data_IF_503738821713
#
_entry.id   IF_503738821713
#
_cell.length_a   1.000
_cell.length_b   1.000
_cell.length_c   1.000
_cell.angle_alpha   90.00
_cell.angle_beta   90.00
_cell.angle_gamma   90.00
#
_symmetry.space_group_name_H-M   'P 1'
#
loop_
_entity.id
_entity.type
_entity.pdbx_description
1 polymer ?
#
# COMPACT_ATOMS: atom_id res chain seq x y z
N UNK A 1 -8.21 -2.48 6.58
CA UNK A 1 -8.63 -1.01 6.82
C UNK A 1 -9.87 -0.78 5.70
N UNK A 2 -9.30 -0.80 4.22
CA UNK A 2 -10.72 -1.31 3.03
C UNK A 2 -11.72 -2.12 3.23
N UNK A 3 -11.57 -3.10 3.88
CA UNK A 3 -12.55 -4.12 4.16
C UNK A 3 -13.58 -3.57 5.79
N UNK A 4 -12.94 -2.77 6.30
CA UNK A 4 -13.53 -2.46 7.40
C UNK A 4 -14.37 -1.34 6.55
N UNK A 5 -14.54 -0.61 6.22
CA UNK A 5 -15.06 0.64 5.37
C UNK A 5 -16.14 0.12 4.44
N UNK A 6 -15.43 -1.26 4.40
CA UNK A 6 -17.09 -1.75 2.77
C UNK A 6 -16.82 -0.67 1.52
N UNK A 7 -15.61 0.03 1.20
CA UNK A 7 -15.48 0.50 -0.08
C UNK A 7 -15.18 -0.60 -0.90
N UNK A 8 -15.96 -0.70 -1.57
CA UNK A 8 -14.70 -0.87 -3.27
C UNK A 8 -14.23 -0.24 -4.08
N UNK A 9 -13.24 -0.81 -3.33
CA UNK A 9 -11.82 -0.03 -3.93
C UNK A 9 -11.58 -1.04 -5.29
N UNK A 10 -11.35 -0.63 -6.77
CA UNK A 10 -11.43 -1.58 -7.61
C UNK A 10 -10.06 -1.00 -8.46
N UNK A 11 -9.90 -0.09 -8.08
CA UNK A 11 -8.17 0.56 -8.78
C UNK A 11 -7.68 0.90 -7.88
N UNK A 12 -6.00 0.68 -7.63
CA UNK A 12 -4.89 1.07 -7.25
C UNK A 12 -3.89 2.04 -7.57
N UNK A 13 -3.81 3.29 -7.02
CA UNK A 13 -2.89 3.98 -8.32
C UNK A 13 -1.75 4.20 -7.76
N UNK A 14 -0.44 4.28 -8.11
CA UNK A 14 0.87 4.83 -8.19
C UNK A 14 2.08 5.29 -8.72
N UNK A 15 2.73 6.15 -8.46
CA UNK A 15 3.70 6.94 -9.33
C UNK A 15 4.77 6.13 -9.73
N UNK A 16 4.98 4.97 -9.29
CA UNK A 16 6.09 3.73 -9.81
C UNK A 16 5.75 2.72 -11.06
N UNK A 17 6.30 2.94 -12.31
CA UNK A 17 5.45 2.52 -13.40
C UNK A 17 6.27 1.23 -13.41
N UNK A 18 7.18 0.67 -12.92
CA UNK A 18 7.37 -0.65 -12.81
C UNK A 18 6.78 -1.88 -11.77
N UNK A 19 6.31 -0.51 -10.54
CA UNK A 19 5.91 -1.52 -9.77
C UNK A 19 4.19 -1.67 -10.68
N UNK A 20 3.47 -1.13 -10.74
CA UNK A 20 2.23 -0.90 -11.82
C UNK A 20 2.37 -2.12 -12.37
N UNK A 21 3.40 -1.78 -13.44
CA UNK A 21 3.35 -3.49 -14.54
C UNK A 21 3.76 -4.74 -14.05
N UNK A 22 4.63 -4.48 -12.57
CA UNK A 22 5.47 -5.95 -11.82
C UNK A 22 3.49 -6.25 -11.07
N UNK A 23 2.95 -5.82 -10.51
CA UNK A 23 1.41 -5.85 -10.07
C UNK A 23 0.57 -6.43 -10.63
N UNK A 24 0.11 -6.03 -12.32
CA UNK A 24 -0.93 -6.39 -13.05
C UNK A 24 0.09 -7.55 -14.11
N UNK A 25 1.33 -7.81 -13.90
CA UNK A 25 1.63 -8.62 -14.83
C UNK A 25 1.59 -10.23 -13.63
N UNK A 26 1.17 -11.25 -14.65
CA UNK A 26 1.55 -12.58 -14.39
C UNK A 26 2.93 -13.56 -13.87
N UNK A 27 3.55 -12.78 -14.25
CA UNK A 27 5.29 -13.24 -13.84
C UNK A 27 5.56 -12.61 -12.15
N UNK A 28 6.08 -13.87 -11.62
CA UNK A 28 6.76 -13.27 -10.21
C UNK A 28 8.00 -13.08 -10.56
N UNK A 29 8.25 -11.87 -9.92
CA UNK A 29 9.42 -10.85 -9.84
C UNK A 29 10.00 -11.39 -9.25
N UNK A 30 11.42 -11.63 -10.16
CA UNK A 30 12.82 -11.99 -9.23
C UNK A 30 13.22 -11.26 -8.52
N UNK A 31 13.90 -11.87 -7.41
CA UNK A 31 15.07 -10.53 -6.81
C UNK A 31 14.27 -10.58 -5.57
N UNK A 32 15.21 -9.84 -4.04
CA UNK A 32 14.53 -8.94 -2.80
C UNK A 32 13.22 -8.87 -2.88
N UNK A 33 12.83 -7.55 -4.08
CA UNK A 33 11.52 -6.73 -4.06
C UNK A 33 10.41 -8.05 -4.23
N UNK A 34 10.81 -9.69 -5.13
CA UNK A 34 9.77 -10.14 -5.39
C UNK A 34 8.80 -11.08 -4.17
N UNK A 35 9.17 -10.94 -3.09
CA UNK A 35 7.97 -11.41 -1.85
C UNK A 35 7.11 -10.24 -1.72
N UNK A 36 8.16 -8.91 -1.61
CA UNK A 36 6.83 -7.47 -1.77
C UNK A 36 6.00 -7.35 -2.60
N UNK A 37 5.92 -7.91 -4.02
CA UNK A 37 5.03 -7.60 -5.23
C UNK A 37 4.15 -8.91 -4.73
N UNK A 38 4.82 -9.88 -4.28
CA UNK A 38 3.46 -11.39 -4.41
C UNK A 38 2.68 -10.96 -2.99
N UNK A 39 3.09 -10.34 -1.70
CA UNK A 39 2.42 -10.13 -1.25
C UNK A 39 1.42 -9.05 -1.37
N UNK A 40 1.97 -7.69 -2.22
CA UNK A 40 0.55 -6.54 -2.45
C UNK A 40 -0.12 -7.70 -3.80
N UNK A 41 0.70 -8.36 -4.50
CA UNK A 41 -0.78 -9.45 -5.47
C UNK A 41 -1.82 -10.03 -4.43
N UNK A 42 -1.32 -10.69 -3.36
CA UNK A 42 -2.56 -11.45 -2.26
C UNK A 42 -3.36 -9.96 -1.77
N UNK A 43 -3.14 -9.47 -1.63
CA UNK A 43 -3.45 -8.15 -0.47
C UNK A 43 -4.55 -7.55 -1.38
N UNK A 44 -4.01 -7.40 -2.82
CA UNK A 44 -5.13 -6.91 -4.16
C UNK A 44 -6.34 -7.45 -4.42
N UNK A 45 -6.03 -8.98 -4.35
CA UNK A 45 -6.96 -10.06 -4.44
C UNK A 45 -7.77 -9.83 -3.39
N UNK A 46 -7.33 -9.96 -2.16
CA UNK A 46 -7.92 -9.65 -0.76
C UNK A 46 -9.52 -8.84 -0.39
N UNK A 47 -8.61 -7.41 -0.83
CA UNK A 47 -9.84 -6.42 -1.15
C UNK A 47 -10.28 -6.21 -2.65
N UNK A 48 -10.03 -6.71 -3.09
CA UNK A 48 -10.69 -6.90 -4.51
C UNK A 48 -9.96 -5.16 -5.66
N UNK A 49 -9.05 -5.08 -5.53
CA UNK A 49 -8.36 -4.39 -6.54
C UNK A 49 -8.17 -5.41 -7.46
N UNK A 50 -8.63 -5.09 -8.87
CA UNK A 50 -8.26 -5.37 -10.40
C UNK A 50 -7.48 -5.35 -11.09
N UNK A 51 -6.57 -4.03 -10.78
CA UNK A 51 -5.90 -2.91 -11.63
C UNK A 51 -5.20 -2.47 -10.72
N UNK A 52 -3.70 -2.45 -10.69
CA UNK A 52 -2.68 -1.03 -10.50
C UNK A 52 -2.76 -0.18 -11.47
N UNK A 53 -3.03 1.28 -11.47
CA UNK A 53 -2.69 2.22 -12.35
C UNK A 53 -1.33 2.88 -12.34
N UNK A 54 -0.16 3.31 -12.99
CA UNK A 54 0.48 4.15 -13.03
C UNK A 54 0.42 5.63 -13.07
N UNK A 55 0.31 6.55 -12.14
CA UNK A 55 -0.10 7.93 -12.28
C UNK A 55 0.79 8.67 -12.35
N UNK A 56 1.26 10.09 -12.88
CA UNK A 56 1.83 10.97 -12.40
C UNK A 56 2.29 11.13 -11.38
N UNK A 57 3.74 11.76 -10.67
CA UNK A 57 4.12 11.89 -9.70
C UNK A 57 2.78 12.84 -8.46
N UNK A 58 2.99 13.69 -9.97
CA UNK A 58 2.00 15.15 -9.66
C UNK A 58 0.39 14.59 -9.13
N UNK A 59 -0.28 13.76 -9.03
CA UNK A 59 -1.42 13.04 -8.87
C UNK A 59 -1.50 12.70 -7.79
N UNK A 60 -0.08 11.92 -7.20
CA UNK A 60 0.58 11.09 -5.98
C UNK A 60 0.81 11.86 -5.05
N UNK A 61 0.75 13.15 -5.12
CA UNK A 61 1.27 14.28 -3.79
C UNK A 61 0.93 14.02 -3.00
N UNK A 62 -0.60 13.32 -1.86
CA UNK A 62 -0.79 13.26 -0.83
C UNK A 62 -0.06 11.99 -0.49
N UNK A 63 -0.05 10.97 -0.55
CA UNK A 63 1.02 9.74 -0.36
C UNK A 63 2.66 10.21 -0.19
N UNK A 64 2.93 11.15 -1.47
CA UNK A 64 4.35 11.60 -1.31
C UNK A 64 4.13 12.10 -0.20
N UNK A 65 3.75 12.95 0.52
CA UNK A 65 3.59 14.13 1.40
C UNK A 65 3.58 13.26 2.57
N UNK A 66 3.12 11.86 2.95
CA UNK A 66 2.65 10.91 3.91
C UNK A 66 4.04 10.49 4.02
N UNK A 67 4.19 10.26 2.79
CA UNK A 67 6.13 9.13 2.92
C UNK A 67 7.02 10.31 3.39
N UNK A 68 7.06 11.01 2.71
CA UNK A 68 7.98 12.08 2.98
C UNK A 68 7.98 12.67 5.04
N UNK A 69 6.63 12.65 5.45
CA UNK A 69 6.72 13.14 7.04
C UNK A 69 6.95 12.09 7.79
N UNK A 70 6.36 10.55 7.20
CA UNK A 70 7.10 9.23 8.10
C UNK A 70 8.43 9.17 7.42
N UNK A 71 9.26 9.94 6.81
CA UNK A 71 10.49 9.29 6.95
C UNK A 71 11.21 10.53 7.69
N UNK A 72 10.82 11.89 7.79
CA UNK A 72 11.29 12.33 8.82
C UNK A 72 10.99 12.26 10.56
N UNK A 73 10.24 11.35 10.03
CA UNK A 73 10.01 10.77 11.93
C UNK A 73 11.52 10.60 12.58
N UNK A 74 11.75 10.85 13.10
CA UNK A 74 13.54 10.53 13.42
C UNK A 74 12.78 9.06 15.00
N UNK A 75 11.93 8.98 15.44
CA UNK A 75 11.74 8.39 16.51
C UNK A 75 11.93 6.49 15.62
N UNK A 76 13.35 6.29 16.08
CA UNK A 76 13.25 4.78 15.99
C UNK A 76 12.26 3.46 16.70
N UNK A 77 11.06 3.92 15.86
CA UNK A 77 9.71 2.77 16.30
C UNK A 77 10.11 2.00 15.25
N UNK A 78 11.03 0.79 16.02
CA UNK A 78 10.74 -0.61 15.37
C UNK A 78 9.43 -0.93 14.82
N UNK A 79 8.96 -1.44 13.49
CA UNK A 79 7.94 -1.48 13.09
C UNK A 79 7.11 -2.87 14.37
N UNK A 80 7.10 -2.23 15.39
CA UNK A 80 6.19 -3.40 16.08
C UNK A 80 4.82 -3.49 15.48
N UNK A 81 4.91 -5.14 15.63
CA UNK A 81 3.16 -5.22 14.73
C UNK A 81 1.84 -5.03 15.85
N UNK A 82 2.05 -3.72 16.38
CA UNK A 82 1.30 -3.61 17.66
C UNK A 82 0.41 -1.80 16.81
N UNK A 83 -0.68 -2.00 16.25
CA UNK A 83 -1.15 -1.38 16.00
C UNK A 83 -0.93 0.51 16.97
N UNK A 84 -0.49 1.17 15.93
CA UNK A 84 -0.38 3.08 16.08
C UNK A 84 -1.88 3.21 17.34
N UNK A 85 -1.63 3.55 18.72
CA UNK A 85 -2.61 3.68 19.91
C UNK A 85 -3.54 4.89 19.53
N UNK A 86 -3.05 5.35 18.45
CA UNK A 86 -4.21 6.41 17.79
C UNK A 86 -5.68 6.02 17.12
N UNK A 87 -5.15 4.29 16.43
CA UNK A 87 -6.66 3.37 15.96
C UNK A 87 -6.93 2.81 17.14
N UNK A 88 -6.50 2.80 18.63
CA UNK A 88 -7.30 1.71 19.28
C UNK A 88 -9.19 2.25 19.74
N UNK A 89 -9.05 3.59 19.64
CA UNK A 89 -10.69 4.10 19.58
C UNK A 89 -11.56 3.12 18.08
N UNK A 90 -11.17 2.58 17.64
CA UNK A 90 -12.07 2.04 16.39
C UNK A 90 -12.72 0.59 16.51
N UNK A 91 -11.98 -0.41 17.93
CA UNK A 91 -11.94 -1.32 18.12
C UNK A 91 -12.93 -1.82 19.15
N UNK A 92 -13.23 -1.07 19.92
CA UNK A 92 -15.09 -1.36 20.80
C UNK A 92 -15.84 -0.74 20.92
N UNK A 93 -16.92 -1.15 19.90
CA UNK A 93 -18.22 -1.03 20.21
C UNK A 93 -18.74 -2.14 18.90
#
# INVERSE_FOLDING_TARGET
MAKILKLPIQLMEVDACNVASAINGSVSSAGSAGCIIEDIKALCKDVGVLKCQAIPRSGNGMAHTLAARAFSYREENLWQQLLPSCFSSFCCS
#
